data_IF_536923457357
#
_entry.id   IF_536923457357
#
_cell.length_a   1.000
_cell.length_b   1.000
_cell.length_c   1.000
_cell.angle_alpha   90.00
_cell.angle_beta   90.00
_cell.angle_gamma   90.00
#
_symmetry.space_group_name_H-M   'P 1'
#
loop_
_entity.id
_entity.type
_entity.pdbx_description
1 polymer ?
#
# COMPACT_ATOMS: atom_id res chain seq x y z
N UNK A 1 11.07 31.08 -6.03
CA UNK A 1 11.03 29.68 -6.37
C UNK A 1 9.79 29.53 -6.22
N UNK A 2 9.55 28.85 -7.53
CA UNK A 2 8.50 28.06 -7.76
C UNK A 2 8.59 26.62 -7.12
N UNK A 3 7.64 26.18 -6.32
CA UNK A 3 7.54 25.03 -5.46
C UNK A 3 6.28 24.50 -6.53
N UNK A 4 7.04 23.75 -7.90
CA UNK A 4 6.17 22.85 -8.40
C UNK A 4 5.34 21.63 -7.76
N UNK A 5 3.95 21.86 -7.49
CA UNK A 5 3.61 20.62 -6.43
C UNK A 5 3.76 19.29 -7.56
N UNK A 6 4.56 18.69 -6.88
CA UNK A 6 4.15 17.01 -7.22
C UNK A 6 3.02 16.75 -7.71
N UNK A 7 3.05 16.29 -9.06
CA UNK A 7 2.11 16.01 -9.62
C UNK A 7 1.41 14.15 -9.69
N UNK A 8 1.91 13.93 -8.18
CA UNK A 8 1.13 12.63 -7.59
C UNK A 8 0.48 12.54 -6.87
N UNK A 9 -0.62 12.13 -7.21
CA UNK A 9 -1.66 11.79 -6.19
C UNK A 9 -2.11 10.38 -5.56
N UNK A 10 -2.33 10.35 -4.38
CA UNK A 10 -3.05 9.47 -3.54
C UNK A 10 -4.93 9.36 -3.45
N UNK A 11 -5.12 8.53 -4.38
CA UNK A 11 -6.97 8.83 -3.98
C UNK A 11 -7.56 7.39 -3.66
N UNK A 12 -8.09 7.16 -2.78
CA UNK A 12 -8.14 6.26 -1.80
C UNK A 12 -9.78 6.21 -1.48
N UNK A 13 -10.35 5.10 -1.88
CA UNK A 13 -11.91 4.65 -1.71
C UNK A 13 -12.25 3.37 -1.29
N UNK A 14 -13.43 3.15 -0.86
CA UNK A 14 -14.17 1.47 -0.62
C UNK A 14 -14.92 1.87 -1.41
N UNK A 15 -15.39 0.39 -2.31
CA UNK A 15 -16.23 0.08 -2.88
C UNK A 15 -17.17 -0.90 -2.20
N UNK A 16 -18.49 -0.83 -1.90
CA UNK A 16 -19.22 -1.22 -0.86
C UNK A 16 -20.36 -1.98 -1.39
N UNK A 17 -20.66 -2.60 -2.49
CA UNK A 17 -21.81 -3.19 -3.09
C UNK A 17 -21.17 -4.52 -3.48
N UNK A 18 -22.24 -5.63 -2.81
CA UNK A 18 -21.64 -6.94 -3.19
C UNK A 18 -20.27 -7.50 -2.04
N UNK A 19 -19.28 -7.45 -2.87
CA UNK A 19 -17.74 -7.56 -2.05
C UNK A 19 -17.22 -6.04 -1.93
N UNK A 20 -16.73 -6.38 -0.08
CA UNK A 20 -15.76 -4.99 0.30
C UNK A 20 -15.05 -5.39 -0.47
N UNK A 21 -14.25 -4.15 -1.13
CA UNK A 21 -12.97 -4.09 -1.18
C UNK A 21 -12.40 -2.35 -0.97
N UNK A 22 -11.19 -2.22 -0.95
CA UNK A 22 -10.39 -1.24 -1.01
C UNK A 22 -9.68 -0.84 -2.16
N UNK A 23 -10.00 0.50 -2.72
CA UNK A 23 -9.51 1.10 -4.07
C UNK A 23 -8.57 1.81 -3.91
N UNK A 24 -6.90 1.62 -4.49
CA UNK A 24 -6.34 3.08 -3.60
C UNK A 24 -5.30 3.11 -5.59
N UNK A 25 -5.26 4.51 -5.69
CA UNK A 25 -5.15 4.47 -6.34
C UNK A 25 -3.69 5.82 -6.50
N UNK A 26 -2.53 5.60 -7.18
CA UNK A 26 -1.22 6.15 -7.13
C UNK A 26 -1.64 6.79 -8.51
N UNK A 27 -1.63 8.35 -9.01
CA UNK A 27 -2.03 8.87 -10.16
C UNK A 27 -0.94 9.93 -10.22
N UNK A 28 -0.53 9.41 -11.62
CA UNK A 28 0.88 10.42 -11.77
C UNK A 28 0.22 11.21 -13.27
N UNK A 29 0.03 12.89 -12.92
CA UNK A 29 -0.02 13.26 -13.97
C UNK A 29 0.76 13.90 -14.72
N UNK A 30 1.85 13.79 -14.29
CA UNK A 30 3.33 13.99 -15.05
C UNK A 30 3.27 13.24 -16.29
N UNK A 31 3.16 11.78 -16.09
CA UNK A 31 3.28 10.90 -16.83
C UNK A 31 1.74 10.44 -17.44
N UNK A 32 0.44 10.60 -17.15
CA UNK A 32 -0.59 10.53 -17.73
C UNK A 32 -0.85 8.70 -17.38
N UNK A 33 -0.36 8.30 -16.40
CA UNK A 33 -0.51 7.01 -15.58
C UNK A 33 -1.28 6.87 -14.39
N UNK A 34 -1.51 5.85 -14.02
CA UNK A 34 -1.51 5.53 -12.94
C UNK A 34 -1.69 3.72 -11.97
N UNK A 35 -1.59 3.51 -11.15
CA UNK A 35 -1.27 2.14 -10.73
C UNK A 35 -2.77 2.07 -9.84
N UNK A 36 -3.28 1.38 -9.93
CA UNK A 36 -4.55 0.80 -9.21
C UNK A 36 -4.35 -0.22 -8.18
N UNK A 37 -4.33 -0.31 -7.21
CA UNK A 37 -3.87 -1.10 -6.03
C UNK A 37 -5.56 -1.93 -5.72
N UNK A 38 -6.05 -2.88 -5.85
CA UNK A 38 -7.73 -3.32 -5.36
C UNK A 38 -7.17 -4.39 -4.24
N UNK A 39 -7.54 -3.75 -3.21
CA UNK A 39 -7.16 -4.79 -1.87
C UNK A 39 -8.85 -5.30 -1.25
N UNK A 40 -8.55 -7.04 -1.20
CA UNK A 40 -9.82 -7.78 -0.67
C UNK A 40 -9.40 -8.51 0.38
N UNK A 41 -10.64 -8.19 1.33
CA UNK A 41 -10.07 -9.20 3.03
C UNK A 41 -11.04 -10.42 2.50
N UNK A 42 -10.42 -11.33 3.46
CA UNK A 42 -11.07 -12.72 2.97
C UNK A 42 -12.78 -12.51 3.33
N UNK A 43 -13.53 -13.37 3.03
CA UNK A 43 -14.96 -14.07 3.41
C UNK A 43 -14.47 -14.85 4.41
N UNK A 44 -15.65 -15.17 5.14
CA UNK A 44 -16.02 -15.35 6.21
C UNK A 44 -15.17 -17.32 6.56
N UNK A 45 -15.37 -17.81 5.20
CA UNK A 45 -15.04 -19.36 5.40
C UNK A 45 -13.30 -19.16 5.44
N UNK A 46 -12.71 -18.43 4.71
CA UNK A 46 -11.66 -17.86 4.30
C UNK A 46 -10.32 -17.73 5.32
N UNK A 47 -11.47 -16.42 6.66
CA UNK A 47 -10.98 -16.11 8.09
C UNK A 47 -10.73 -16.73 8.80
N UNK A 48 -11.39 -18.42 8.71
CA UNK A 48 -11.74 -19.66 9.54
C UNK A 48 -10.25 -20.41 9.65
N UNK A 49 -9.32 -20.74 8.94
CA UNK A 49 -8.23 -21.73 8.52
C UNK A 49 -7.26 -21.34 9.26
N UNK A 50 -7.01 -21.72 10.30
CA UNK A 50 -5.75 -22.01 11.10
C UNK A 50 -4.53 -21.75 10.22
N UNK A 51 -3.68 -20.92 10.87
CA UNK A 51 -2.31 -20.58 9.69
C UNK A 51 -1.63 -21.96 9.68
N UNK A 52 -1.46 -23.11 10.47
CA UNK A 52 -1.05 -23.92 10.57
C UNK A 52 -1.55 -25.07 8.95
N UNK A 53 -2.84 -25.01 9.00
CA UNK A 53 -3.31 -25.34 7.93
C UNK A 53 -3.22 -24.90 6.96
N UNK A 54 -3.15 -23.73 6.71
CA UNK A 54 -2.61 -23.15 5.52
C UNK A 54 -1.34 -23.33 4.59
N UNK A 55 -0.21 -23.83 5.99
CA UNK A 55 0.70 -24.16 5.28
C UNK A 55 1.06 -25.75 5.12
N UNK A 56 0.60 -26.21 5.98
CA UNK A 56 0.14 -27.59 5.35
C UNK A 56 -0.28 -27.74 3.85
N UNK A 57 -1.08 -26.88 3.72
CA UNK A 57 -1.95 -27.05 2.13
C UNK A 57 -0.99 -25.76 1.16
N UNK A 58 -0.25 -25.41 1.46
CA UNK A 58 0.77 -24.82 0.66
C UNK A 58 0.21 -23.49 0.31
N UNK A 59 -0.82 -22.85 1.20
CA UNK A 59 -1.52 -21.62 0.36
C UNK A 59 -0.41 -20.31 1.29
N UNK A 60 -0.78 -19.11 0.42
CA UNK A 60 -0.59 -17.89 0.97
C UNK A 60 -0.67 -18.13 3.01
N UNK A 61 0.48 -17.44 3.96
CA UNK A 61 -0.29 -17.23 5.34
C UNK A 61 -0.80 -16.36 5.34
N UNK A 62 -0.89 -15.40 4.54
CA UNK A 62 -2.13 -14.04 4.44
C UNK A 62 -3.31 -14.50 3.84
N UNK A 63 -4.68 -14.48 4.47
CA UNK A 63 -5.80 -14.26 3.95
C UNK A 63 -6.10 -12.92 2.87
N UNK A 64 -5.66 -12.18 3.13
CA UNK A 64 -5.47 -10.65 2.24
C UNK A 64 -4.92 -10.78 0.97
N UNK A 65 -5.69 -10.27 -0.08
CA UNK A 65 -5.21 -10.65 -1.53
C UNK A 65 -5.67 -9.08 -2.18
N UNK A 66 -4.16 -8.77 -3.23
CA UNK A 66 -4.39 -7.39 -3.25
C UNK A 66 -3.55 -7.71 -4.94
N UNK A 67 -4.75 -6.93 -5.72
CA UNK A 67 -3.95 -7.13 -7.52
C UNK A 67 -3.81 -5.27 -7.69
N UNK A 68 -2.82 -5.24 -8.92
CA UNK A 68 -2.29 -4.41 -9.15
C UNK A 68 -2.13 -4.34 -10.38
N UNK A 69 -2.86 -2.89 -11.20
CA UNK A 69 -3.25 -2.99 -12.40
C UNK A 69 -2.48 -1.36 -12.60
N UNK A 70 -1.68 -1.56 -13.81
CA UNK A 70 -1.22 -0.37 -14.37
C UNK A 70 -1.93 0.48 -14.98
N UNK A 71 -2.64 1.58 -15.35
CA UNK A 71 -3.47 2.20 -16.30
C UNK A 71 -2.94 3.28 -17.12
N UNK A 72 -3.10 3.92 -18.53
CA UNK A 72 -3.66 4.99 -18.93
C UNK A 72 -4.18 6.45 -18.14
N UNK A 73 -4.17 7.18 -18.15
CA UNK A 73 -5.14 8.25 -18.26
C UNK A 73 -5.60 8.95 -19.41
N UNK A 74 -6.50 9.19 -19.52
CA UNK A 74 -7.55 9.77 -20.89
C UNK A 74 -6.30 9.68 -22.31
N UNK A 75 -5.79 8.28 -21.95
CA UNK A 75 -5.02 7.55 -23.80
C UNK A 75 -4.74 6.42 -23.51
N UNK A 76 -5.66 5.70 -24.72
CA UNK A 76 -4.99 4.13 -24.79
C UNK A 76 -3.98 3.46 -24.64
N UNK A 77 -3.67 2.31 -23.96
CA UNK A 77 -2.73 1.89 -23.73
C UNK A 77 -1.79 1.28 -24.53
N UNK A 78 -0.63 1.24 -24.53
CA UNK A 78 0.58 0.93 -25.59
C UNK A 78 1.41 0.21 -25.05
N UNK A 79 2.32 -0.44 -25.62
CA UNK A 79 3.96 -1.12 -25.36
C UNK A 79 4.49 0.45 -25.23
N UNK A 80 4.70 1.09 -25.73
CA UNK A 80 5.62 2.28 -25.31
C UNK A 80 4.98 3.41 -23.98
N UNK A 81 3.60 3.10 -23.67
CA UNK A 81 2.94 4.19 -22.12
C UNK A 81 3.81 3.38 -20.81
N UNK A 82 4.61 4.47 -20.13
CA UNK A 82 5.44 4.32 -18.89
C UNK A 82 4.20 3.85 -17.84
N UNK A 83 4.82 2.24 -17.33
CA UNK A 83 4.77 1.87 -16.06
C UNK A 83 5.51 2.06 -14.90
N UNK A 84 4.98 1.98 -13.32
CA UNK A 84 5.18 1.88 -12.18
C UNK A 84 5.84 0.68 -12.41
N UNK A 85 7.08 0.10 -12.13
CA UNK A 85 7.22 -1.08 -11.91
C UNK A 85 7.81 -1.79 -10.58
N UNK A 86 7.97 -3.10 -10.46
CA UNK A 86 8.83 -3.76 -8.90
C UNK A 86 10.24 -3.52 -9.08
N UNK A 87 10.39 -3.13 -7.61
CA UNK A 87 11.99 -2.62 -7.52
C UNK A 87 12.45 -3.33 -6.66
N UNK A 88 13.63 -3.81 -6.40
CA UNK A 88 14.53 -4.66 -5.45
C UNK A 88 14.81 -3.42 -4.47
N UNK A 89 15.22 -2.09 -4.82
CA UNK A 89 16.08 -1.10 -4.40
C UNK A 89 15.59 -0.84 -2.89
N UNK A 90 15.28 -1.13 -2.03
CA UNK A 90 14.79 -1.08 -0.57
C UNK A 90 15.59 -2.31 -0.08
N UNK A 91 15.92 -3.56 -0.81
CA UNK A 91 16.01 -4.93 -0.67
C UNK A 91 17.46 -4.44 0.39
N UNK A 92 17.37 -4.52 1.64
CA UNK A 92 18.87 -4.58 2.48
C UNK A 92 19.45 -3.29 2.71
N UNK A 93 18.54 -2.16 3.03
CA UNK A 93 18.63 -0.75 3.61
C UNK A 93 17.71 -0.91 4.87
N UNK A 94 18.54 -0.47 6.00
CA UNK A 94 18.16 -0.29 7.23
C UNK A 94 17.60 1.05 7.31
N UNK A 95 16.11 1.23 6.98
CA UNK A 95 15.08 2.27 7.22
C UNK A 95 14.15 2.31 8.44
N UNK A 96 14.67 2.98 9.84
CA UNK A 96 14.40 2.91 10.94
C UNK A 96 12.72 3.17 10.80
N UNK A 97 11.73 2.89 11.29
CA UNK A 97 10.19 2.89 11.05
C UNK A 97 9.46 1.44 12.32
N UNK A 98 9.58 1.99 13.54
CA UNK A 98 9.54 1.24 14.83
C UNK A 98 8.05 1.13 14.77
N UNK A 99 7.73 -0.14 14.03
CA UNK A 99 5.96 -0.97 14.84
C UNK A 99 5.93 -2.12 14.58
N UNK A 100 6.89 -3.20 13.62
CA UNK A 100 6.98 -4.96 13.79
C UNK A 100 7.93 -5.33 13.07
N UNK A 101 8.24 -6.74 13.34
CA UNK A 101 8.92 -7.89 12.12
C UNK A 101 8.58 -8.53 10.71
N UNK A 102 7.91 -7.92 10.72
CA UNK A 102 6.76 -8.33 9.41
C UNK A 102 7.01 -7.56 7.96
N UNK A 103 7.56 -6.41 8.27
CA UNK A 103 7.33 -5.23 7.27
C UNK A 103 8.41 -5.05 6.13
N UNK A 104 7.56 -4.52 5.40
CA UNK A 104 8.05 -4.78 3.68
C UNK A 104 8.12 -3.27 3.20
N UNK A 105 9.92 -3.11 2.74
CA UNK A 105 10.20 -1.60 2.09
C UNK A 105 10.44 -1.44 0.61
N UNK A 106 9.96 -0.65 -0.14
CA UNK A 106 10.37 -0.36 -1.40
C UNK A 106 10.86 1.14 -1.54
N UNK A 107 11.98 0.89 -2.52
CA UNK A 107 12.73 2.37 -2.69
C UNK A 107 12.09 2.94 -3.82
N UNK A 108 11.55 4.09 -3.89
CA UNK A 108 10.48 4.82 -4.79
C UNK A 108 11.55 5.45 -5.83
N UNK A 109 12.05 6.26 -5.19
CA UNK A 109 13.05 7.21 -5.71
C UNK A 109 14.63 7.57 -5.17
N UNK A 110 15.48 8.40 -5.16
CA UNK A 110 16.17 9.15 -3.91
C UNK A 110 15.44 9.48 -2.79
N UNK A 111 15.48 9.58 -1.42
CA UNK A 111 14.98 10.03 -0.49
C UNK A 111 13.33 9.72 -0.67
N UNK A 112 13.00 8.77 -1.41
CA UNK A 112 11.77 8.40 -1.45
C UNK A 112 11.35 6.91 -1.67
N UNK A 113 10.70 6.27 -0.48
CA UNK A 113 10.49 5.18 -0.33
C UNK A 113 8.99 4.85 0.44
N UNK A 114 8.48 3.68 0.11
CA UNK A 114 6.96 3.25 0.72
C UNK A 114 7.28 2.10 1.65
N UNK A 115 6.79 1.93 2.80
CA UNK A 115 6.63 1.40 4.09
C UNK A 115 5.34 0.11 3.90
N UNK A 116 5.31 -0.76 4.11
CA UNK A 116 3.77 -1.42 4.33
C UNK A 116 4.35 -2.38 5.80
N UNK A 117 3.46 -2.08 6.23
CA UNK A 117 3.53 -3.30 7.68
C UNK A 117 2.07 -4.04 8.19
N UNK A 118 2.52 -5.11 8.31
CA UNK A 118 1.14 -6.19 8.39
C UNK A 118 1.26 -6.27 10.10
N UNK A 119 0.17 -5.54 10.63
CA UNK A 119 0.10 -6.23 12.44
C UNK A 119 -0.29 -7.84 12.35
N UNK A 120 0.09 -8.52 13.29
CA UNK A 120 -0.04 -10.08 13.80
C UNK A 120 -1.37 -9.92 14.19
N UNK A 121 -1.67 -8.77 15.46
CA UNK A 121 -2.98 -9.12 15.88
C UNK A 121 -3.96 -9.01 15.82
N UNK A 122 -3.81 -7.51 15.47
CA UNK A 122 -5.07 -6.55 14.69
C UNK A 122 -5.16 -7.20 13.55
N UNK A 123 -5.84 -7.73 12.59
CA UNK A 123 -5.97 -7.69 11.25
C UNK A 123 -5.92 -6.32 10.33
N UNK A 124 -4.38 -5.69 10.41
CA UNK A 124 -4.17 -4.41 9.13
C UNK A 124 -3.05 -4.33 9.07
N UNK A 125 -3.15 -3.31 7.88
CA UNK A 125 -2.28 -3.25 6.68
C UNK A 125 -2.06 -1.72 6.99
N UNK A 126 -0.90 -1.13 7.63
CA UNK A 126 -0.27 0.21 6.84
C UNK A 126 0.42 0.31 5.66
N UNK A 127 0.47 1.50 5.09
CA UNK A 127 0.70 1.83 3.67
C UNK A 127 1.27 3.14 3.39
N UNK A 128 2.67 3.33 3.97
CA UNK A 128 3.21 4.71 3.96
C UNK A 128 4.48 5.47 3.09
N UNK A 129 4.02 6.63 2.54
CA UNK A 129 4.91 6.74 1.45
C UNK A 129 5.88 7.47 2.49
N UNK A 130 7.47 7.29 2.24
CA UNK A 130 7.97 8.09 3.46
C UNK A 130 9.26 8.86 2.72
N UNK A 131 8.62 10.11 1.89
CA UNK A 131 8.94 11.57 1.18
C UNK A 131 10.20 12.43 2.35
N UNK A 132 11.48 11.54 2.26
CA UNK A 132 12.69 12.29 3.15
C UNK A 132 12.86 13.64 2.26
N UNK A 133 12.82 14.25 1.24
CA UNK A 133 12.74 15.49 0.90
C UNK A 133 11.99 16.62 1.06
N UNK A 134 10.53 15.87 0.98
CA UNK A 134 9.47 16.84 1.82
C UNK A 134 9.95 16.86 3.14
N UNK A 135 10.15 15.75 3.89
CA UNK A 135 10.16 15.35 5.10
C UNK A 135 8.92 15.15 5.99
N UNK A 136 8.25 14.28 5.28
CA UNK A 136 6.61 13.80 5.06
C UNK A 136 6.96 12.45 4.99
N UNK A 137 5.58 11.69 5.88
CA UNK A 137 5.02 10.69 5.04
C UNK A 137 3.66 10.95 4.82
N UNK A 138 3.27 9.94 4.12
CA UNK A 138 1.86 10.23 3.63
C UNK A 138 1.22 8.16 3.19
N UNK A 139 0.19 7.94 3.93
CA UNK A 139 -0.52 6.95 3.32
C UNK A 139 -1.55 6.56 3.97
N UNK A 140 -1.85 5.38 4.69
CA UNK A 140 -3.45 4.57 5.27
C UNK A 140 -2.68 3.47 6.11
N UNK A 141 -3.97 3.29 6.80
CA UNK A 141 -3.92 2.07 7.76
C UNK A 141 -5.76 1.49 7.41
N UNK A 142 -5.59 0.54 7.24
CA UNK A 142 -6.77 -0.15 6.65
C UNK A 142 -6.95 -1.72 7.32
N UNK A 143 -7.98 -1.89 8.06
CA UNK A 143 -8.33 -3.31 9.18
C UNK A 143 -10.04 -3.01 9.25
N UNK A 144 -10.40 -4.36 9.55
CA UNK A 144 -11.35 -4.11 10.04
C UNK A 144 -11.84 -3.00 11.12
N UNK A 145 -13.04 -2.41 11.05
CA UNK A 145 -13.95 -1.19 11.73
C UNK A 145 -14.09 -1.90 13.37
N UNK A 146 -14.27 -2.88 13.50
CA UNK A 146 -14.65 -3.67 14.86
C UNK A 146 -13.79 -5.22 14.76
N UNK A 147 -14.43 -6.12 16.00
CA UNK A 147 -13.47 -6.85 16.39
C UNK A 147 -13.83 -8.59 15.13
N UNK A 148 -14.99 -7.80 14.49
CA UNK A 148 -15.70 -8.76 13.70
C UNK A 148 -15.37 -8.67 12.50
N UNK A 149 -15.19 -9.42 11.54
CA UNK A 149 -15.11 -9.56 9.77
C UNK A 149 -16.05 -9.15 9.31
N UNK A 150 -16.04 -8.16 8.41
CA UNK A 150 -17.15 -7.58 7.75
C UNK A 150 -16.88 -5.75 7.26
N UNK A 151 -17.46 -5.24 8.41
CA UNK A 151 -17.56 -3.84 8.63
C UNK A 151 -15.87 -3.61 8.09
N UNK A 152 -15.26 -2.81 7.51
CA UNK A 152 -13.69 -2.55 6.87
C UNK A 152 -13.60 -0.94 7.57
N UNK A 153 -12.35 -0.71 8.01
CA UNK A 153 -12.20 0.62 8.13
C UNK A 153 -10.88 1.57 7.21
N UNK A 154 -10.58 2.36 6.20
CA UNK A 154 -9.73 2.51 5.69
C UNK A 154 -9.76 4.19 6.19
N UNK A 155 -8.16 4.65 6.80
CA UNK A 155 -8.17 6.00 7.39
C UNK A 155 -6.93 6.80 6.85
N UNK A 156 -6.79 7.91 6.03
CA UNK A 156 -5.37 8.31 5.88
C UNK A 156 -4.34 8.63 6.73
N UNK A 157 -3.44 8.46 6.96
CA UNK A 157 -2.36 8.67 7.83
C UNK A 157 -1.08 9.57 7.67
N UNK A 158 -0.35 10.21 8.81
CA UNK A 158 0.47 10.54 7.69
C UNK A 158 1.35 11.60 8.88
N UNK A 159 2.58 12.27 8.93
CA UNK A 159 3.62 12.49 9.27
C UNK A 159 4.62 13.56 9.06
N UNK A 160 4.70 14.54 9.97
CA UNK A 160 6.58 15.04 9.85
C UNK A 160 7.26 14.09 9.97
N UNK A 161 8.45 14.25 9.00
CA UNK A 161 9.43 13.53 9.29
C UNK A 161 10.88 14.11 9.30
N UNK A 162 11.64 13.41 10.86
CA UNK A 162 12.70 14.09 11.56
C UNK A 162 13.83 12.83 11.28
N UNK A 163 14.77 13.61 10.54
CA UNK A 163 16.34 12.67 10.62
C UNK A 163 17.14 12.93 12.13
N UNK A 164 17.30 11.63 12.73
CA UNK A 164 17.65 12.30 13.92
C UNK A 164 19.56 11.94 13.88
N UNK A 165 19.83 11.07 13.03
CA UNK A 165 21.50 10.66 13.23
C UNK A 165 21.54 10.13 11.44
N UNK A 166 22.76 10.54 11.07
CA UNK A 166 23.46 9.72 10.05
C UNK A 166 24.78 8.60 10.38
#
# INVERSE_FOLDING_TARGET
MDFAASQVFLIDFIVSYGDTKSISIVLDLHQNIATVITSKLPVKEGTSIPMLQRAEQGMPLSSVHASFEHVSIDNPISDVTPQQKKTKELIGKRVQFVYSRKDVYYKLDNNLYLFVWLEKVIPTTGIVVEDFDAMRSYGKTYGYYGYTTGRVSNFPIGSYVKILNE
#
